data_IF_277064310676
#
_entry.id   IF_277064310676
#
_cell.length_a   1.000
_cell.length_b   1.000
_cell.length_c   1.000
_cell.angle_alpha   90.00
_cell.angle_beta   90.00
_cell.angle_gamma   90.00
#
_symmetry.space_group_name_H-M   'P 1'
#
loop_
_entity.id
_entity.type
_entity.pdbx_description
1 polymer ?
#
# COMPACT_ATOMS: atom_id res chain seq x y z
N UNK A 1 24.99 -30.33 4.59
CA UNK A 1 24.45 -30.37 3.01
C UNK A 1 23.11 -30.77 2.99
N UNK A 2 22.74 -29.77 1.76
CA UNK A 2 20.89 -29.77 0.91
C UNK A 2 20.72 -31.03 1.23
N UNK A 3 19.53 -31.43 0.97
CA UNK A 3 19.14 -32.80 1.22
C UNK A 3 18.05 -32.39 0.18
N UNK A 4 18.49 -33.42 -1.31
CA UNK A 4 18.32 -33.07 -2.68
C UNK A 4 16.80 -33.88 -2.71
N UNK A 5 16.57 -35.23 -2.26
CA UNK A 5 15.78 -35.40 -2.48
C UNK A 5 14.51 -35.08 -1.57
N UNK A 6 14.52 -34.39 -0.81
CA UNK A 6 13.25 -33.62 -0.17
C UNK A 6 13.21 -32.83 -0.68
N UNK A 7 14.43 -31.31 -1.12
CA UNK A 7 14.06 -30.68 -2.00
C UNK A 7 12.89 -31.01 -3.82
N UNK A 8 13.38 -31.76 -4.75
CA UNK A 8 12.63 -32.34 -5.39
C UNK A 8 11.64 -32.84 -4.81
N UNK A 9 11.10 -33.53 -3.90
CA UNK A 9 10.03 -33.95 -3.42
C UNK A 9 8.54 -32.60 -2.90
N UNK A 10 9.33 -31.68 -2.19
CA UNK A 10 8.55 -30.37 -2.01
C UNK A 10 8.36 -28.96 -2.73
N UNK A 11 9.50 -29.10 -3.70
CA UNK A 11 9.50 -28.21 -5.26
C UNK A 11 8.03 -28.43 -5.28
N UNK A 12 6.94 -27.88 -5.22
CA UNK A 12 5.87 -27.86 -5.88
C UNK A 12 4.92 -26.51 -5.63
N UNK A 13 3.68 -26.16 -6.03
CA UNK A 13 3.11 -24.93 -6.04
C UNK A 13 2.46 -24.80 -5.37
N UNK A 14 2.30 -24.43 -4.27
CA UNK A 14 2.18 -23.71 -2.88
C UNK A 14 1.36 -22.72 -2.50
N UNK A 15 0.37 -22.15 -1.87
CA UNK A 15 -0.47 -21.15 -1.85
C UNK A 15 0.59 -19.77 -1.40
N UNK A 16 0.79 -18.69 -1.73
CA UNK A 16 1.44 -17.60 -1.12
C UNK A 16 1.04 -17.53 0.23
N UNK A 17 1.91 -17.75 1.29
CA UNK A 17 1.74 -17.06 2.39
C UNK A 17 1.66 -16.17 3.37
N UNK A 18 0.73 -15.08 2.24
CA UNK A 18 1.20 -13.51 2.48
C UNK A 18 0.52 -13.38 3.64
N UNK A 19 -0.49 -13.73 3.87
CA UNK A 19 -1.84 -13.32 4.85
C UNK A 19 -2.03 -14.47 5.64
N UNK A 20 -2.96 -14.68 6.68
CA UNK A 20 -4.11 -16.22 6.49
C UNK A 20 -5.82 -14.97 7.22
N UNK A 21 -6.54 -15.17 6.85
CA UNK A 21 -6.72 -16.26 5.07
C UNK A 21 -5.63 -15.75 3.98
N UNK A 22 -5.59 -16.44 3.04
CA UNK A 22 -5.18 -15.72 1.56
C UNK A 22 -5.67 -15.47 0.97
N UNK A 23 -5.51 -14.34 -0.31
CA UNK A 23 -6.57 -13.50 -0.91
C UNK A 23 -7.79 -14.49 -1.89
N UNK A 24 -7.60 -15.31 -2.05
CA UNK A 24 -8.62 -15.98 -2.40
C UNK A 24 -9.61 -16.38 -1.88
N UNK A 25 -9.10 -16.02 -0.94
CA UNK A 25 -10.86 -15.91 0.71
C UNK A 25 -11.52 -15.09 0.24
N UNK A 26 -11.17 -13.71 -0.26
CA UNK A 26 -11.65 -12.39 -0.38
C UNK A 26 -12.77 -12.89 -1.50
N UNK A 27 -14.06 -12.35 -1.39
CA UNK A 27 -14.86 -11.65 -1.56
C UNK A 27 -15.62 -10.64 -1.74
N UNK A 28 -16.77 -10.84 -2.69
CA UNK A 28 -17.69 -9.68 -2.39
C UNK A 28 -18.59 -9.06 -1.25
N UNK A 29 -19.11 -10.55 -0.48
CA UNK A 29 -19.46 -10.05 0.51
C UNK A 29 -19.18 -9.29 1.59
N UNK A 30 -17.76 -9.23 1.54
CA UNK A 30 -17.43 -7.61 1.94
C UNK A 30 -17.60 -6.66 1.66
N UNK A 31 -19.08 -5.40 1.71
CA UNK A 31 -19.51 -4.28 1.46
C UNK A 31 -18.83 -3.02 1.84
N UNK A 32 -18.49 -1.99 1.33
CA UNK A 32 -18.10 -0.42 1.97
C UNK A 32 -18.98 -0.39 3.67
N UNK A 33 -19.82 -0.09 3.60
CA UNK A 33 -20.53 -0.46 4.53
C UNK A 33 -20.06 -1.44 5.83
N UNK A 34 -19.48 -2.68 5.43
CA UNK A 34 -18.72 -3.48 6.87
C UNK A 34 -17.39 -2.63 6.50
N UNK A 35 -16.90 -2.33 6.02
CA UNK A 35 -15.59 -1.94 5.78
C UNK A 35 -15.49 -0.38 7.05
N UNK A 36 -16.70 0.69 6.55
CA UNK A 36 -16.68 1.88 7.36
C UNK A 36 -17.13 1.45 8.55
N UNK A 37 -17.52 0.22 9.25
CA UNK A 37 -18.51 0.64 10.47
C UNK A 37 -17.09 -0.59 10.95
N UNK A 38 -15.60 -1.37 10.30
CA UNK A 38 -14.35 -1.74 10.84
C UNK A 38 -14.14 -0.77 11.50
N UNK A 39 -13.71 0.76 10.67
CA UNK A 39 -12.84 1.69 10.80
C UNK A 39 -13.41 2.46 11.84
N UNK A 40 -14.84 2.45 12.07
CA UNK A 40 -15.15 3.22 13.07
C UNK A 40 -14.95 3.09 14.33
N UNK A 41 -15.22 1.51 14.37
CA UNK A 41 -15.07 0.65 15.85
C UNK A 41 -13.98 0.25 16.02
N UNK A 42 -12.47 0.30 15.24
CA UNK A 42 -11.51 0.42 15.51
C UNK A 42 -10.85 0.59 17.11
N UNK A 43 -9.95 -0.05 17.55
CA UNK A 43 -9.16 0.27 18.64
C UNK A 43 -8.13 1.89 18.70
N UNK A 44 -8.83 2.95 19.08
CA UNK A 44 -8.45 3.97 18.41
C UNK A 44 -6.63 4.38 19.40
N UNK A 45 -6.34 3.78 20.24
CA UNK A 45 -5.39 3.62 20.68
C UNK A 45 -4.06 3.09 19.68
N UNK A 46 -4.37 1.77 18.86
CA UNK A 46 -3.73 1.20 17.97
C UNK A 46 -2.92 1.76 17.17
N UNK A 47 -1.58 1.98 17.32
CA UNK A 47 -1.15 2.93 15.96
C UNK A 47 -0.79 2.50 14.60
N UNK A 48 -0.98 3.21 13.76
CA UNK A 48 -1.12 3.08 12.31
C UNK A 48 0.63 2.70 11.60
N UNK A 49 0.06 2.01 10.67
CA UNK A 49 1.02 1.60 9.58
C UNK A 49 0.47 1.52 8.23
N UNK A 50 0.91 2.53 7.35
CA UNK A 50 0.75 3.17 6.27
C UNK A 50 1.06 2.28 5.31
N UNK A 51 0.60 2.20 4.20
CA UNK A 51 1.06 1.27 3.01
C UNK A 51 0.16 2.64 1.73
N UNK A 52 1.50 3.29 0.94
CA UNK A 52 1.11 3.79 -0.47
C UNK A 52 1.46 2.65 -1.62
N UNK A 53 0.39 2.64 -2.73
CA UNK A 53 0.82 1.75 -3.66
C UNK A 53 0.82 2.87 -5.01
N UNK A 54 2.38 2.97 -5.26
CA UNK A 54 2.51 3.73 -6.38
C UNK A 54 2.82 3.03 -7.69
N UNK A 55 1.39 3.07 -8.37
CA UNK A 55 1.45 1.50 -9.57
C UNK A 55 2.70 1.82 -10.47
N UNK A 56 3.45 3.23 -11.08
CA UNK A 56 3.57 3.08 -12.68
C UNK A 56 4.80 2.85 -12.46
N UNK A 57 5.43 1.96 -13.74
CA UNK A 57 6.50 1.85 -14.20
C UNK A 57 6.92 2.60 -15.36
N UNK A 58 8.74 2.74 -16.00
CA UNK A 58 8.36 3.46 -16.95
C UNK A 58 8.99 2.47 -18.13
N UNK A 59 8.94 1.50 -17.73
CA UNK A 59 8.84 -0.24 -18.82
C UNK A 59 8.41 -1.72 -18.27
N UNK A 60 8.11 -2.35 -19.46
CA UNK A 60 7.85 -3.60 -18.91
C UNK A 60 8.76 -4.45 -18.82
N UNK A 61 8.86 -4.86 -17.16
CA UNK A 61 9.99 -6.09 -17.16
C UNK A 61 9.17 -7.22 -17.50
N UNK A 62 9.58 -8.24 -17.88
CA UNK A 62 8.78 -9.21 -18.47
C UNK A 62 8.69 -10.56 -17.26
N UNK A 63 9.83 -10.34 -15.96
CA UNK A 63 9.89 -11.39 -15.16
C UNK A 63 8.80 -10.56 -14.23
N UNK A 64 8.14 -9.31 -14.08
CA UNK A 64 7.79 -8.85 -13.01
C UNK A 64 6.09 -9.28 -13.19
N UNK A 65 5.95 -9.58 -11.61
CA UNK A 65 4.44 -9.78 -11.22
C UNK A 65 3.93 -8.90 -10.16
N UNK A 66 4.22 -7.97 -10.37
CA UNK A 66 4.15 -6.80 -9.24
C UNK A 66 2.36 -5.80 -9.96
N UNK A 67 0.93 -5.61 -8.48
CA UNK A 67 0.40 -4.77 -9.42
C UNK A 67 1.27 -3.40 -9.75
N UNK A 68 1.20 -3.54 -11.45
CA UNK A 68 2.02 -2.18 -11.59
C UNK A 68 1.25 -2.07 -13.33
N UNK A 69 1.31 -0.62 -13.74
CA UNK A 69 0.82 0.61 -14.53
C UNK A 69 2.08 0.52 -15.55
N UNK A 70 2.53 0.31 -16.83
CA UNK A 70 3.14 0.76 -17.67
C UNK A 70 3.04 1.98 -18.14
N UNK A 71 3.71 3.02 -18.09
CA UNK A 71 3.22 4.15 -18.67
C UNK A 71 4.65 5.58 -19.15
N UNK A 72 4.18 6.15 -20.28
CA UNK A 72 5.05 7.15 -20.40
C UNK A 72 4.23 8.52 -19.94
N UNK A 73 3.26 8.29 -19.77
CA UNK A 73 2.24 9.63 -19.45
C UNK A 73 1.87 9.88 -18.08
N UNK A 74 2.53 11.62 -18.51
CA UNK A 74 2.63 12.48 -17.03
C UNK A 74 1.47 12.59 -16.54
N UNK A 75 0.21 12.98 -17.60
CA UNK A 75 -0.94 12.49 -16.96
C UNK A 75 -1.72 11.75 -16.25
N UNK A 76 -0.90 10.65 -15.96
CA UNK A 76 -1.47 9.70 -15.19
C UNK A 76 -1.14 9.51 -14.43
N UNK A 77 0.05 10.24 -14.14
CA UNK A 77 0.64 10.12 -12.69
C UNK A 77 0.03 11.69 -11.45
N UNK A 78 -0.41 12.59 -12.35
CA UNK A 78 -0.84 14.25 -12.07
C UNK A 78 -2.48 12.99 -11.21
N UNK A 79 -3.07 12.69 -12.56
CA UNK A 79 -4.35 11.85 -12.09
C UNK A 79 -4.17 10.80 -10.86
N UNK A 80 -3.43 10.32 -10.66
CA UNK A 80 -2.86 9.54 -9.42
C UNK A 80 -3.14 10.27 -7.87
N UNK A 81 -2.39 11.48 -7.85
CA UNK A 81 -2.19 11.98 -7.21
C UNK A 81 -3.55 12.73 -6.86
N UNK A 82 -4.54 12.90 -7.86
CA UNK A 82 -5.43 13.60 -7.53
C UNK A 82 -6.37 12.74 -6.62
N UNK A 83 -6.73 11.15 -7.32
CA UNK A 83 -7.10 10.54 -6.98
C UNK A 83 -6.84 9.95 -5.62
N UNK A 84 -5.81 9.85 -5.02
CA UNK A 84 -5.38 10.01 -3.63
C UNK A 84 -5.59 10.40 -2.73
N UNK A 85 -5.33 11.74 -3.18
CA UNK A 85 -6.17 13.05 -1.92
C UNK A 85 -7.55 13.07 -1.94
N UNK A 86 -8.35 12.28 -2.69
CA UNK A 86 -10.19 12.19 -2.41
C UNK A 86 -10.09 10.99 -1.59
N UNK A 87 -9.25 9.54 -1.58
CA UNK A 87 -8.93 8.94 -1.18
C UNK A 87 -9.04 9.01 0.66
N UNK A 88 -8.03 10.38 0.69
CA UNK A 88 -7.23 10.61 1.83
C UNK A 88 -8.68 11.42 2.60
N UNK A 89 -9.09 11.95 1.55
CA UNK A 89 -10.44 12.88 2.32
C UNK A 89 -12.12 12.09 2.51
N UNK A 90 -11.97 10.86 1.45
CA UNK A 90 -12.87 9.98 2.29
C UNK A 90 -12.87 9.41 3.47
N UNK A 91 -11.56 8.82 3.64
CA UNK A 91 -11.12 7.99 4.59
C UNK A 91 -10.87 8.80 6.11
N UNK A 92 -10.24 9.89 6.21
CA UNK A 92 -10.24 10.65 7.40
C UNK A 92 -11.98 11.13 7.87
N UNK A 93 -13.14 10.50 7.56
CA UNK A 93 -14.35 10.60 7.79
C UNK A 93 -14.85 9.89 8.19
N UNK A 94 -13.93 8.43 8.54
CA UNK A 94 -14.33 7.19 9.36
C UNK A 94 -13.25 6.79 10.37
N UNK A 95 -11.75 7.15 9.53
CA UNK A 95 -10.49 7.17 10.57
C UNK A 95 -10.13 8.30 11.50
N UNK A 96 -9.79 8.14 12.67
CA UNK A 96 -9.10 8.81 13.45
C UNK A 96 -7.78 9.27 13.04
N UNK A 97 -7.78 10.30 11.89
CA UNK A 97 -6.45 10.21 11.77
C UNK A 97 -5.50 11.11 12.71
N UNK A 98 -5.65 11.28 13.92
CA UNK A 98 -4.73 11.84 14.96
C UNK A 98 -3.92 10.44 15.45
N UNK A 99 -4.41 9.63 15.21
CA UNK A 99 -3.99 8.13 16.23
C UNK A 99 -2.01 8.37 15.26
N UNK A 100 -1.23 7.58 16.58
CA UNK A 100 0.23 8.01 15.96
C UNK A 100 0.45 7.10 14.90
N UNK A 101 1.34 7.54 14.09
CA UNK A 101 2.13 6.33 12.78
C UNK A 101 3.34 6.42 13.45
N UNK A 102 3.40 4.86 13.24
CA UNK A 102 4.66 3.98 13.36
C UNK A 102 5.38 4.14 12.00
N UNK A 103 4.50 3.65 10.83
CA UNK A 103 5.60 3.01 10.02
C UNK A 103 4.56 3.69 8.66
N UNK A 104 5.38 3.99 7.52
CA UNK A 104 4.67 4.27 5.95
C UNK A 104 5.76 3.87 5.22
N UNK A 105 5.11 3.22 4.33
CA UNK A 105 5.92 2.51 2.98
C UNK A 105 5.34 2.68 1.66
N UNK A 106 6.26 3.31 0.55
CA UNK A 106 5.91 3.43 -0.63
C UNK A 106 6.05 2.07 -1.76
N UNK A 107 5.10 1.48 -2.02
CA UNK A 107 5.55 0.29 -2.88
C UNK A 107 4.62 0.11 -4.23
N UNK A 108 5.12 -0.64 -4.88
CA UNK A 108 4.55 -1.38 -5.85
C UNK A 108 4.81 -1.23 -7.26
N UNK A 109 4.81 -0.38 -8.34
CA UNK A 109 5.48 -0.25 -9.04
C UNK A 109 6.84 0.24 -9.01
N UNK A 110 7.52 2.00 -9.77
CA UNK A 110 8.73 2.00 -9.28
C UNK A 110 8.11 3.41 -8.33
N UNK A 111 7.97 3.64 -7.45
CA UNK A 111 7.84 4.92 -6.36
C UNK A 111 8.66 5.74 -6.65
N UNK A 112 10.18 5.91 -7.02
CA UNK A 112 10.77 6.70 -7.62
C UNK A 112 10.67 7.31 -8.96
N UNK A 113 9.34 6.32 -9.70
CA UNK A 113 9.27 7.10 -11.18
C UNK A 113 7.95 7.91 -11.39
N UNK A 114 7.79 8.55 -9.73
CA UNK A 114 7.51 10.24 -9.28
C UNK A 114 8.41 11.07 -9.91
N UNK A 115 8.52 12.23 -10.50
CA UNK A 115 9.38 13.12 -9.45
C UNK A 115 9.53 13.58 -8.51
N UNK A 116 10.81 14.08 -7.90
CA UNK A 116 11.06 14.53 -6.50
C UNK A 116 9.63 15.33 -6.36
N UNK A 117 9.25 16.83 -6.73
CA UNK A 117 7.83 17.34 -7.11
C UNK A 117 6.96 16.67 -6.42
N UNK A 118 6.72 15.64 -7.26
CA UNK A 118 5.08 14.67 -7.29
C UNK A 118 5.49 14.06 -6.09
N UNK A 119 6.60 13.79 -5.42
CA UNK A 119 6.68 12.83 -4.51
C UNK A 119 6.74 13.82 -2.96
N UNK A 120 7.05 14.96 -3.48
CA UNK A 120 7.45 16.00 -2.72
C UNK A 120 5.45 16.22 -1.98
N UNK A 121 4.93 16.21 -3.01
CA UNK A 121 3.46 16.65 -3.15
C UNK A 121 2.68 15.35 -2.32
N UNK A 122 2.78 14.23 -2.77
CA UNK A 122 2.41 12.65 -2.33
C UNK A 122 2.62 13.20 -0.54
N UNK A 123 3.89 12.76 0.05
CA UNK A 123 4.57 13.50 1.12
C UNK A 123 3.87 14.03 1.75
N UNK A 124 3.56 15.97 1.55
CA UNK A 124 2.80 16.51 2.02
C UNK A 124 1.78 16.29 2.32
N UNK A 125 0.97 15.75 1.12
CA UNK A 125 -0.72 15.41 1.64
C UNK A 125 -1.00 14.57 2.58
N UNK A 126 0.02 13.68 2.61
CA UNK A 126 -0.60 12.36 3.76
C UNK A 126 -0.14 12.91 5.03
N UNK A 127 0.83 13.86 5.17
CA UNK A 127 1.29 14.17 6.23
C UNK A 127 0.18 15.44 6.77
N UNK A 128 -0.56 16.06 5.31
CA UNK A 128 -1.93 16.70 5.87
C UNK A 128 -2.94 16.27 6.28
N UNK A 129 -3.15 14.90 6.07
CA UNK A 129 -4.37 14.26 7.06
C UNK A 129 -3.64 13.71 8.10
N UNK A 130 -2.51 12.68 8.25
CA UNK A 130 -1.82 12.66 9.60
C UNK A 130 -0.92 13.02 9.75
N UNK A 131 -1.23 13.60 10.86
CA UNK A 131 -0.97 14.68 11.79
C UNK A 131 0.18 13.84 12.76
N UNK A 132 -0.01 12.88 13.45
CA UNK A 132 0.99 12.43 14.03
C UNK A 132 1.49 11.33 14.33
N UNK A 133 3.40 12.37 14.10
CA UNK A 133 4.01 10.62 14.00
C UNK A 133 5.25 10.42 14.65
N UNK A 134 5.41 8.93 14.90
CA UNK A 134 6.32 8.92 16.09
C UNK A 134 7.50 9.45 15.33
N UNK A 135 8.67 9.63 16.55
CA UNK A 135 9.65 10.08 16.30
C UNK A 135 10.68 9.12 15.71
N UNK A 136 10.28 7.82 16.04
CA UNK A 136 11.10 6.70 15.35
C UNK A 136 10.30 5.81 14.36
N UNK A 137 9.48 6.52 13.48
CA UNK A 137 8.34 6.37 12.75
C UNK A 137 9.54 5.98 11.31
N UNK A 138 8.94 4.63 11.01
CA UNK A 138 9.84 3.58 10.26
C UNK A 138 9.53 4.24 8.43
N UNK A 139 10.20 4.94 7.72
CA UNK A 139 9.73 5.70 6.17
C UNK A 139 10.56 5.19 5.12
N UNK A 140 10.23 4.23 4.83
CA UNK A 140 10.70 3.53 3.37
C UNK A 140 10.14 3.77 1.74
N UNK A 141 10.66 3.15 1.52
CA UNK A 141 10.31 3.50 -0.07
C UNK A 141 11.23 2.36 -0.96
N UNK A 142 10.25 1.28 -2.01
CA UNK A 142 11.00 0.69 -2.85
C UNK A 142 11.58 1.60 -4.06
#
# INVERSE_FOLDING_TARGET
>A
MINFEQFAKYSKPGPRYTSYPTAPEFNESFDAKRYVEILENMDKNRKLSLYFHLPFCRSACYFCGCNVVFTSKEDKKERYISYLEKELELLCQHLDMSREVLQMHFGGGTPTFFSAEQLQRIIALIKKYFKNWSNEAEISCE
#
